data_IF_126509251365
#
_entry.id   IF_126509251365
#
_cell.length_a   1.000
_cell.length_b   1.000
_cell.length_c   1.000
_cell.angle_alpha   90.00
_cell.angle_beta   90.00
_cell.angle_gamma   90.00
#
_symmetry.space_group_name_H-M   'P 1'
#
loop_
_entity.id
_entity.type
_entity.pdbx_description
1 polymer ?
#
# COMPACT_ATOMS: atom_id res chain seq x y z
N UNK A 1 -25.21 34.95 -11.15
CA UNK A 1 -23.85 34.79 -11.29
C UNK A 1 -23.18 33.31 -11.67
N UNK A 2 -22.99 33.51 -12.79
CA UNK A 2 -21.97 32.33 -13.40
C UNK A 2 -20.56 31.78 -12.75
N UNK A 3 -20.69 30.88 -12.12
CA UNK A 3 -19.30 30.58 -11.80
C UNK A 3 -19.13 29.10 -12.84
N UNK A 4 -18.34 29.45 -13.56
CA UNK A 4 -17.17 28.41 -14.24
C UNK A 4 -16.25 27.55 -13.85
N UNK A 5 -16.30 26.88 -13.81
CA UNK A 5 -15.14 25.48 -12.97
C UNK A 5 -14.13 25.29 -14.45
N UNK A 6 -12.95 25.50 -14.65
CA UNK A 6 -12.23 25.40 -15.52
C UNK A 6 -12.04 23.91 -16.06
N UNK A 7 -11.80 23.33 -16.94
CA UNK A 7 -11.42 21.83 -17.40
C UNK A 7 -9.74 22.07 -17.01
N UNK A 8 -9.37 21.61 -16.70
CA UNK A 8 -7.51 21.27 -16.43
C UNK A 8 -7.77 19.64 -16.96
N UNK A 9 -6.86 19.56 -18.04
CA UNK A 9 -7.26 18.39 -18.86
C UNK A 9 -6.55 16.99 -18.45
N UNK A 10 -7.61 16.61 -18.53
CA UNK A 10 -7.54 15.07 -17.95
C UNK A 10 -6.67 14.44 -18.74
N UNK A 11 -5.63 14.05 -18.32
CA UNK A 11 -4.81 12.73 -18.51
C UNK A 11 -5.70 11.86 -18.51
N UNK A 12 -6.16 11.02 -20.00
CA UNK A 12 -7.09 10.18 -19.88
C UNK A 12 -5.51 8.97 -19.77
N UNK A 13 -6.27 8.37 -18.21
CA UNK A 13 -5.50 7.36 -18.30
C UNK A 13 -5.82 5.85 -19.16
N UNK A 14 -5.26 6.12 -20.08
CA UNK A 14 -5.17 4.49 -20.84
C UNK A 14 -4.98 3.33 -20.32
N UNK A 15 -6.04 2.55 -20.15
CA UNK A 15 -5.72 1.44 -19.32
C UNK A 15 -5.31 -0.10 -20.23
N UNK A 16 -4.80 0.68 -21.27
CA UNK A 16 -4.34 -0.40 -22.48
C UNK A 16 -2.58 -0.73 -22.20
N UNK A 17 -2.09 1.26 -21.65
CA UNK A 17 -1.00 1.28 -21.50
C UNK A 17 -0.42 0.59 -20.32
N UNK A 18 0.94 -0.37 -20.77
CA UNK A 18 1.76 -1.44 -20.06
C UNK A 18 2.22 -0.27 -19.52
N UNK A 19 2.24 -0.47 -17.81
CA UNK A 19 3.11 0.51 -17.08
C UNK A 19 4.89 0.39 -17.77
N UNK A 20 5.32 1.53 -18.14
CA UNK A 20 6.53 0.92 -18.67
C UNK A 20 7.68 0.83 -17.52
N UNK A 21 7.97 -0.50 -17.40
CA UNK A 21 8.82 -1.04 -16.16
C UNK A 21 9.91 -0.20 -16.30
N UNK A 22 9.06 0.49 -15.42
CA UNK A 22 10.22 1.33 -14.46
C UNK A 22 11.41 0.48 -14.27
N UNK A 23 12.44 0.66 -14.85
CA UNK A 23 13.76 -0.67 -14.46
C UNK A 23 14.03 -0.41 -12.79
N UNK A 24 13.61 -1.70 -12.22
CA UNK A 24 13.42 -1.34 -10.67
C UNK A 24 14.57 -1.06 -10.12
N UNK A 25 14.69 0.12 -9.31
CA UNK A 25 16.58 0.62 -8.72
C UNK A 25 16.36 -0.60 -8.07
N UNK A 26 17.68 -0.90 -8.77
CA UNK A 26 18.80 -2.42 -8.80
C UNK A 26 19.28 -2.44 -7.02
N UNK A 27 19.31 -1.55 -6.29
CA UNK A 27 19.10 -1.43 -5.10
C UNK A 27 17.68 -0.88 -4.29
N UNK A 28 17.18 -1.21 -3.97
CA UNK A 28 16.25 -0.60 -2.73
C UNK A 28 17.19 -0.58 -1.72
N UNK A 29 16.75 0.76 -1.15
CA UNK A 29 17.77 1.25 -0.33
C UNK A 29 17.49 0.08 0.27
N UNK A 30 18.54 -0.44 1.35
CA UNK A 30 18.98 -1.72 2.42
C UNK A 30 18.03 -0.89 3.60
N UNK A 31 16.74 -1.81 3.60
CA UNK A 31 15.90 -1.38 4.55
C UNK A 31 16.44 -1.15 6.14
N UNK A 32 17.36 -0.28 6.64
CA UNK A 32 18.13 -1.02 7.48
C UNK A 32 17.66 -1.93 8.80
N UNK A 33 17.88 -2.88 8.90
CA UNK A 33 17.31 -4.21 9.37
C UNK A 33 18.10 -4.71 10.51
N UNK A 34 18.43 -3.75 11.30
CA UNK A 34 19.70 -4.32 13.10
C UNK A 34 19.42 -5.62 12.57
N UNK A 35 20.57 -6.75 12.38
CA UNK A 35 20.22 -7.90 12.93
C UNK A 35 21.57 -7.85 14.53
N UNK A 36 21.09 -8.23 15.39
CA UNK A 36 21.63 -8.05 16.62
C UNK A 36 22.26 -9.74 16.75
N UNK A 37 23.69 -9.76 16.53
CA UNK A 37 24.80 -10.90 16.42
C UNK A 37 24.96 -11.16 18.22
N UNK A 38 24.40 -12.74 18.37
CA UNK A 38 24.67 -12.88 19.99
C UNK A 38 26.09 -13.88 19.55
N UNK A 39 27.26 -14.37 20.49
CA UNK A 39 27.86 -15.46 20.67
C UNK A 39 27.31 -16.79 20.48
N UNK A 40 25.84 -16.76 20.50
CA UNK A 40 24.91 -18.08 20.30
C UNK A 40 24.54 -18.30 18.93
N UNK A 41 24.94 -16.71 17.93
CA UNK A 41 24.17 -16.75 17.15
C UNK A 41 23.45 -15.63 16.80
N UNK A 42 22.48 -15.34 15.38
CA UNK A 42 21.86 -14.41 15.25
C UNK A 42 20.53 -14.60 16.44
N UNK A 43 19.96 -13.27 16.82
CA UNK A 43 18.72 -13.24 17.81
C UNK A 43 17.81 -13.07 17.11
N UNK A 44 16.80 -13.93 17.24
CA UNK A 44 15.52 -14.15 16.35
C UNK A 44 14.11 -14.22 17.20
N UNK A 45 13.15 -13.66 16.50
CA UNK A 45 12.19 -13.73 17.48
C UNK A 45 11.39 -14.18 18.52
N UNK A 46 12.16 -15.55 18.91
CA UNK A 46 11.85 -16.07 20.24
C UNK A 46 13.17 -16.11 21.46
N UNK A 47 13.98 -15.34 20.95
CA UNK A 47 14.84 -14.73 22.14
C UNK A 47 14.49 -13.80 22.98
N UNK A 48 14.44 -13.49 24.46
CA UNK A 48 13.95 -12.71 24.91
C UNK A 48 15.18 -11.80 25.57
N UNK A 49 14.72 -10.70 25.11
CA UNK A 49 16.15 -9.22 26.18
C UNK A 49 15.46 -9.77 27.98
N UNK A 50 14.79 -10.02 28.49
CA UNK A 50 14.38 -10.17 29.24
C UNK A 50 14.83 -11.00 30.27
N UNK A 51 14.79 -12.04 29.45
CA UNK A 51 15.23 -13.25 30.35
C UNK A 51 16.38 -13.87 30.27
N UNK A 52 17.24 -13.48 29.22
CA UNK A 52 18.76 -13.57 29.04
C UNK A 52 19.55 -12.22 28.49
N UNK A 53 20.62 -12.72 30.03
CA UNK A 53 21.67 -11.60 29.92
C UNK A 53 22.78 -11.32 28.93
N UNK A 54 22.38 -12.61 27.59
CA UNK A 54 23.61 -12.86 26.84
C UNK A 54 22.86 -11.74 25.59
N UNK A 55 21.44 -11.99 25.11
CA UNK A 55 20.63 -11.64 24.54
C UNK A 55 20.72 -10.07 24.52
N UNK A 56 20.65 -9.48 26.03
CA UNK A 56 20.61 -7.93 26.45
C UNK A 56 21.23 -7.45 26.26
N UNK A 57 22.76 -8.22 26.44
CA UNK A 57 24.18 -7.55 26.10
C UNK A 57 24.12 -7.37 23.96
N UNK A 58 23.91 -8.36 23.73
CA UNK A 58 24.12 -8.17 21.88
C UNK A 58 22.59 -7.42 21.39
N UNK A 59 21.79 -7.23 22.44
CA UNK A 59 20.93 -6.26 21.70
C UNK A 59 21.54 -4.58 22.17
N UNK A 60 22.19 -4.68 23.35
CA UNK A 60 22.70 -3.55 23.81
C UNK A 60 23.37 -2.61 22.84
N UNK A 61 24.62 -3.82 22.57
CA UNK A 61 25.71 -3.70 21.78
C UNK A 61 24.89 -3.22 20.69
N UNK A 62 24.37 -3.82 20.01
CA UNK A 62 23.87 -3.34 18.38
C UNK A 62 23.34 -2.04 18.35
N UNK A 63 22.64 -1.52 19.55
CA UNK A 63 21.70 -0.38 19.76
C UNK A 63 22.82 0.66 20.11
N UNK A 64 24.17 0.82 21.33
CA UNK A 64 24.58 1.88 21.49
C UNK A 64 26.04 2.43 20.39
N UNK A 65 26.58 3.46 20.04
CA UNK A 65 27.13 3.94 19.67
C UNK A 65 28.53 3.83 20.49
N UNK A 66 29.84 3.90 19.96
CA UNK A 66 31.12 4.26 21.13
C UNK A 66 30.42 5.32 21.68
N UNK A 67 29.91 6.56 21.40
CA UNK A 67 30.29 7.78 22.19
C UNK A 67 29.08 7.78 23.22
N UNK A 68 27.97 6.61 22.68
CA UNK A 68 27.12 6.64 24.13
C UNK A 68 27.49 5.87 24.90
N UNK A 69 28.71 5.00 24.94
CA UNK A 69 29.23 3.74 26.01
C UNK A 69 29.67 5.04 26.97
N UNK A 70 30.78 6.13 26.10
CA UNK A 70 31.66 7.38 27.02
C UNK A 70 30.54 7.79 27.89
N UNK A 71 29.53 8.21 27.04
CA UNK A 71 28.65 8.72 28.31
C UNK A 71 28.03 8.11 29.47
N UNK A 72 27.89 7.20 29.25
CA UNK A 72 27.11 6.14 30.12
C UNK A 72 28.43 5.92 31.27
N UNK A 73 29.81 5.63 30.60
CA UNK A 73 30.61 5.54 32.09
C UNK A 73 31.23 6.71 32.76
N UNK A 74 31.11 7.91 32.64
CA UNK A 74 31.11 9.12 33.17
C UNK A 74 30.04 9.39 34.85
N UNK A 75 28.67 9.17 34.46
CA UNK A 75 27.68 9.09 35.48
C UNK A 75 26.98 8.02 36.43
N UNK A 76 26.20 8.72 37.28
CA UNK A 76 26.12 7.60 38.59
C UNK A 76 25.02 6.62 38.19
N UNK A 77 25.63 5.31 38.65
CA UNK A 77 24.79 4.13 38.23
C UNK A 77 23.09 4.57 38.23
N UNK A 78 22.57 5.41 38.95
CA UNK A 78 21.25 5.22 39.36
C UNK A 78 20.27 6.30 38.02
N UNK A 79 21.14 7.46 37.79
CA UNK A 79 20.57 8.22 36.54
C UNK A 79 20.79 7.71 35.15
N UNK A 80 21.65 6.96 34.79
CA UNK A 80 21.80 6.44 33.25
C UNK A 80 20.49 4.82 33.70
N UNK A 81 20.25 4.38 34.62
CA UNK A 81 19.33 3.51 34.74
C UNK A 81 17.70 4.27 35.20
N UNK A 82 17.53 5.45 35.40
CA UNK A 82 16.58 5.98 35.07
C UNK A 82 16.58 6.71 33.55
N UNK A 83 17.43 6.77 32.81
CA UNK A 83 17.30 7.91 31.50
C UNK A 83 16.95 6.29 30.74
N UNK A 84 17.60 5.16 30.96
CA UNK A 84 17.37 4.15 30.24
C UNK A 84 16.17 3.41 29.92
N UNK A 85 15.43 3.28 31.08
CA UNK A 85 14.24 2.98 31.26
C UNK A 85 13.52 4.08 31.02
N UNK A 86 13.18 5.26 31.18
CA UNK A 86 12.63 6.56 30.39
C UNK A 86 12.51 6.24 28.90
N UNK A 87 14.14 6.07 28.38
CA UNK A 87 14.04 5.50 26.76
C UNK A 87 13.36 4.14 26.12
N UNK A 88 13.67 3.30 27.36
CA UNK A 88 12.77 1.83 26.75
C UNK A 88 11.22 1.76 26.66
N UNK A 89 11.01 2.92 27.51
CA UNK A 89 9.15 3.13 27.60
C UNK A 89 9.27 4.05 26.25
N UNK A 90 9.50 5.04 26.27
CA UNK A 90 9.49 5.60 24.42
C UNK A 90 9.10 4.48 23.21
N UNK A 91 10.72 4.29 23.86
CA UNK A 91 10.46 2.81 22.54
C UNK A 91 8.99 2.01 22.50
N UNK A 92 9.07 1.21 23.22
CA UNK A 92 7.69 0.46 23.76
C UNK A 92 6.52 1.24 23.53
N UNK A 93 6.12 2.41 23.93
CA UNK A 93 5.13 3.22 23.56
C UNK A 93 4.93 3.37 22.11
N UNK A 94 6.12 4.01 21.40
CA UNK A 94 6.64 4.54 19.99
C UNK A 94 6.15 2.81 18.49
N UNK A 95 6.82 2.01 19.40
CA UNK A 95 6.66 0.79 18.68
C UNK A 95 5.28 0.27 18.87
N UNK A 96 4.70 0.12 19.81
CA UNK A 96 2.97 -0.19 20.19
C UNK A 96 1.94 0.83 19.78
N UNK A 97 2.26 2.30 19.53
CA UNK A 97 1.46 2.77 18.84
C UNK A 97 1.68 2.70 16.95
N UNK A 98 2.78 2.64 16.29
CA UNK A 98 2.97 1.70 14.84
C UNK A 98 2.02 0.87 14.85
N UNK A 99 2.46 -0.61 15.87
CA UNK A 99 1.84 -1.16 15.64
C UNK A 99 0.04 -1.31 15.58
N UNK A 100 -0.85 -0.46 16.43
CA UNK A 100 -1.89 0.02 16.38
C UNK A 100 -2.18 0.53 14.59
N UNK A 101 -1.56 1.33 14.43
CA UNK A 101 -1.83 2.45 12.88
C UNK A 101 -1.49 1.11 11.75
N UNK A 102 -0.73 0.15 12.05
CA UNK A 102 -0.73 -0.74 11.06
C UNK A 102 -1.83 -2.04 11.40
N UNK A 103 -2.36 -1.97 12.31
CA UNK A 103 -3.47 -2.75 12.61
C UNK A 103 -4.30 -2.48 11.96
N UNK A 104 -4.79 -0.99 11.95
CA UNK A 104 -6.20 -0.02 11.66
C UNK A 104 -5.98 0.02 9.91
N UNK A 105 -4.47 0.06 9.84
CA UNK A 105 -4.45 0.41 8.36
C UNK A 105 -4.84 -1.02 7.18
N UNK A 106 -4.72 -2.01 8.30
CA UNK A 106 -4.31 -3.50 7.65
C UNK A 106 -5.98 -3.81 7.43
N UNK A 107 -6.86 -3.41 8.32
CA UNK A 107 -8.26 -3.26 8.06
C UNK A 107 -8.97 -2.78 6.85
N UNK A 108 -8.06 -1.29 6.78
CA UNK A 108 -8.94 -0.93 5.83
C UNK A 108 -8.06 -0.94 3.87
N UNK A 109 -7.38 -1.82 4.41
CA UNK A 109 -6.77 -2.45 2.99
C UNK A 109 -7.29 -3.45 2.65
N UNK A 110 -7.86 -4.30 3.84
CA UNK A 110 -9.03 -5.69 3.18
C UNK A 110 -10.25 -5.16 2.75
N UNK A 111 -10.81 -3.94 3.64
CA UNK A 111 -12.17 -2.94 3.15
C UNK A 111 -12.20 -2.89 1.46
N UNK A 112 -10.87 -2.62 1.25
CA UNK A 112 -10.76 -1.83 0.17
C UNK A 112 -10.70 -3.35 -1.25
N UNK A 113 -9.96 -4.04 -0.47
CA UNK A 113 -9.86 -5.22 -1.31
C UNK A 113 -10.99 -5.80 -2.11
N UNK A 114 -11.74 -5.77 -1.06
CA UNK A 114 -13.42 -6.79 -1.23
C UNK A 114 -13.97 -5.35 -1.99
N UNK A 115 -14.12 -4.19 -1.63
CA UNK A 115 -14.53 -3.63 -3.09
C UNK A 115 -14.14 -3.15 -4.20
N UNK A 116 -12.80 -3.78 -4.24
CA UNK A 116 -12.15 -3.77 -5.85
C UNK A 116 -12.86 -5.01 -6.32
N UNK A 117 -12.94 -6.45 -5.51
CA UNK A 117 -13.32 -7.57 -6.62
C UNK A 117 -14.92 -7.25 -6.54
N UNK A 118 -15.54 -6.84 -6.06
CA UNK A 118 -17.14 -5.81 -6.30
C UNK A 118 -16.83 -5.47 -7.27
N UNK A 119 -16.01 -4.50 -7.62
CA UNK A 119 -15.91 -3.42 -8.71
C UNK A 119 -15.64 -4.41 -9.91
N UNK A 120 -14.45 -5.39 -9.99
CA UNK A 120 -14.08 -5.79 -10.75
C UNK A 120 -15.30 -7.00 -11.53
N UNK A 121 -16.36 -7.61 -11.04
CA UNK A 121 -17.49 -8.29 -11.46
C UNK A 121 -18.09 -7.40 -11.55
N UNK A 122 -18.71 -6.04 -11.19
CA UNK A 122 -19.43 -5.23 -12.11
C UNK A 122 -18.96 -4.63 -13.69
N UNK A 123 -17.78 -4.86 -13.37
CA UNK A 123 -17.26 -4.30 -14.51
C UNK A 123 -16.78 -5.55 -16.23
N UNK A 124 -16.61 -6.48 -15.36
CA UNK A 124 -17.14 -7.85 -15.97
C UNK A 124 -18.65 -7.77 -16.92
N UNK A 125 -19.44 -7.43 -16.12
CA UNK A 125 -21.02 -7.59 -16.28
C UNK A 125 -21.68 -6.42 -17.67
N UNK A 126 -20.80 -5.50 -17.09
CA UNK A 126 -21.24 -4.14 -17.92
C UNK A 126 -20.42 -4.22 -19.08
N UNK A 127 -18.95 -4.62 -19.16
CA UNK A 127 -18.62 -4.84 -20.48
C UNK A 127 -19.43 -6.31 -21.41
N UNK A 128 -20.31 -6.98 -20.58
CA UNK A 128 -21.13 -7.84 -21.89
C UNK A 128 -22.47 -7.59 -21.85
N UNK A 129 -22.86 -6.48 -21.28
CA UNK A 129 -23.76 -5.81 -21.39
C UNK A 129 -23.84 -4.90 -22.72
N UNK A 130 -22.36 -4.21 -22.70
CA UNK A 130 -22.43 -3.55 -23.84
C UNK A 130 -22.38 -4.10 -25.48
N UNK A 131 -21.68 -5.43 -25.08
CA UNK A 131 -21.44 -6.46 -26.14
C UNK A 131 -22.39 -6.58 -26.70
N UNK A 132 -23.69 -6.70 -26.08
CA UNK A 132 -24.88 -7.19 -26.13
C UNK A 132 -25.86 -5.90 -26.82
N UNK A 133 -25.95 -5.05 -26.11
CA UNK A 133 -26.68 -3.65 -27.09
C UNK A 133 -25.72 -3.05 -28.02
N UNK A 134 -24.37 -3.50 -28.42
CA UNK A 134 -23.65 -3.17 -29.65
C UNK A 134 -24.22 -4.03 -31.08
N UNK A 135 -24.56 -5.04 -30.75
CA UNK A 135 -25.13 -6.20 -31.57
C UNK A 135 -26.87 -5.86 -31.97
N UNK A 136 -27.43 -5.39 -30.96
CA UNK A 136 -29.18 -5.01 -30.75
C UNK A 136 -29.07 -3.82 -31.64
N UNK A 137 -27.96 -2.66 -31.45
CA UNK A 137 -27.96 -1.77 -32.11
C UNK A 137 -27.80 -1.87 -33.93
N UNK A 138 -26.99 -2.85 -33.82
CA UNK A 138 -26.29 -3.17 -35.48
C UNK A 138 -27.92 -3.33 -36.22
N UNK A 139 -28.72 -4.56 -35.45
CA UNK A 139 -30.07 -5.29 -35.93
C UNK A 139 -30.99 -4.56 -36.12
N UNK A 140 -31.19 -3.42 -35.15
CA UNK A 140 -32.21 -2.26 -34.94
C UNK A 140 -32.11 -0.87 -36.50
N UNK A 141 -30.59 -1.16 -36.69
CA UNK A 141 -29.95 -0.14 -37.53
C UNK A 141 -30.19 -0.67 -38.97
N UNK A 142 -30.23 -1.80 -39.23
CA UNK A 142 -30.66 -2.79 -40.45
C UNK A 142 -32.24 -2.28 -40.88
N UNK A 143 -32.92 -2.80 -39.45
CA UNK A 143 -34.48 -2.25 -39.71
C UNK A 143 -34.93 -1.38 -40.30
N UNK A 144 -34.18 -0.09 -39.63
CA UNK A 144 -34.54 0.78 -39.94
C UNK A 144 -34.37 1.58 -41.43
N UNK A 145 -33.21 0.88 -41.88
CA UNK A 145 -32.55 1.36 -43.11
C UNK A 145 -33.59 0.45 -44.28
N UNK A 146 -34.17 -0.94 -43.74
CA UNK A 146 -35.36 -2.29 -44.60
C UNK A 146 -36.54 -0.93 -44.96
N UNK A 147 -36.74 0.03 -43.43
CA UNK A 147 -38.16 0.85 -43.40
C UNK A 147 -37.74 2.21 -44.46
N UNK A 148 -36.45 2.14 -44.23
CA UNK A 148 -36.61 4.06 -45.06
C UNK A 148 -36.94 3.21 -46.74
N UNK A 149 -36.47 2.41 -47.22
CA UNK A 149 -36.37 2.21 -48.45
C UNK A 149 -37.56 1.51 -48.47
N UNK A 150 -38.62 1.13 -47.81
CA UNK A 150 -39.73 0.92 -48.36
C UNK A 150 -40.36 1.59 -48.39
N UNK A 151 -40.29 2.95 -47.74
CA UNK A 151 -41.26 4.20 -47.59
C UNK A 151 -40.46 5.36 -48.95
N UNK A 152 -39.51 5.38 -49.26
CA UNK A 152 -38.82 5.77 -50.53
C UNK A 152 -39.38 4.99 -51.59
N UNK A 153 -39.49 3.68 -51.71
CA UNK A 153 -40.39 2.64 -52.82
C UNK A 153 -41.70 3.55 -52.98
N UNK A 154 -42.38 3.46 -51.94
CA UNK A 154 -43.88 3.48 -52.06
C UNK A 154 -44.07 5.14 -52.60
N UNK A 155 -43.43 6.34 -52.11
CA UNK A 155 -43.03 8.03 -52.44
C UNK A 155 -42.74 7.63 -54.01
N UNK A 156 -42.59 6.90 -54.70
CA UNK A 156 -42.00 6.92 -56.07
C UNK A 156 -42.88 6.20 -56.83
N UNK A 157 -43.92 5.13 -56.87
CA UNK A 157 -45.01 5.29 -57.55
C UNK A 157 -46.14 6.20 -57.55
#
# INVERSE_FOLDING_TARGET
MASSFSLNTQEAIDLNDVPSVMPAPSSMPEVWRPYFLSPNGPITITNSVMLNGVTTTAVVVGLCTLEDGKVLAGRTDLQIINDSMALTIQCVASVSNMGRRLHVRNHEVRALRSQVTILQRLLKENKKKVGEFKEENKRLKKLMDSYANDLVTQSTE
#
